data_IF_139175240975
#
_entry.id   IF_139175240975
#
_cell.length_a   1.000
_cell.length_b   1.000
_cell.length_c   1.000
_cell.angle_alpha   90.00
_cell.angle_beta   90.00
_cell.angle_gamma   90.00
#
_symmetry.space_group_name_H-M   'P 1'
#
loop_
_entity.id
_entity.type
_entity.pdbx_description
1 polymer ?
#
# COMPACT_ATOMS: atom_id res chain seq x y z
N UNK A 1 -0.77 -3.45 -18.88
CA UNK A 1 -0.10 -2.37 -17.89
C UNK A 1 -0.19 -1.99 -17.32
N UNK A 2 -0.09 -1.90 -16.02
CA UNK A 2 -0.15 -1.03 -14.64
C UNK A 2 0.53 0.17 -14.58
N UNK A 3 0.07 0.96 -14.69
CA UNK A 3 0.39 2.79 -14.54
C UNK A 3 0.29 3.29 -13.21
N UNK A 4 1.78 3.62 -12.89
CA UNK A 4 1.80 4.51 -11.24
C UNK A 4 0.79 5.26 -11.23
N UNK A 5 -0.18 5.03 -10.17
CA UNK A 5 -1.16 6.37 -9.87
C UNK A 5 -0.85 7.64 -9.40
N UNK A 6 -1.22 8.86 -9.70
CA UNK A 6 -0.55 10.11 -8.97
C UNK A 6 -1.47 10.66 -7.65
N UNK A 7 -0.30 10.50 -6.69
CA UNK A 7 -0.80 10.76 -5.51
C UNK A 7 -0.63 11.75 -5.12
N UNK A 8 -0.63 13.19 -6.01
CA UNK A 8 -0.13 14.51 -5.27
C UNK A 8 -1.31 14.84 -4.61
N UNK A 9 -1.46 15.51 -3.52
CA UNK A 9 -2.33 16.18 -2.94
C UNK A 9 -2.63 14.53 -1.73
N UNK A 10 -3.11 13.22 -2.08
CA UNK A 10 -3.25 12.72 -1.15
C UNK A 10 -2.89 12.13 -0.07
N UNK A 11 -3.40 12.33 0.78
CA UNK A 11 -3.49 12.11 2.50
C UNK A 11 -2.45 11.14 2.73
N UNK A 12 -1.29 10.89 3.46
CA UNK A 12 -0.86 9.88 3.79
C UNK A 12 -1.52 9.46 5.14
N UNK A 13 -1.45 8.01 5.19
CA UNK A 13 -2.19 7.73 5.99
C UNK A 13 -1.92 5.92 6.60
N UNK A 14 -1.81 5.96 8.33
CA UNK A 14 -0.93 4.98 8.64
C UNK A 14 -1.58 3.88 8.45
N UNK A 15 -1.00 2.81 8.38
CA UNK A 15 -1.86 1.01 7.71
C UNK A 15 -1.19 0.36 8.24
N UNK A 16 -1.40 -1.18 8.44
CA UNK A 16 -0.72 -2.56 8.33
C UNK A 16 -1.12 -3.44 7.89
N UNK A 17 -0.07 -4.03 7.38
CA UNK A 17 -0.15 -5.08 6.04
C UNK A 17 -0.85 -6.08 6.84
N UNK A 18 -1.79 -6.50 6.06
CA UNK A 18 -2.63 -7.90 6.70
C UNK A 18 -2.04 -9.21 6.31
N UNK A 19 -1.94 -9.08 4.66
CA UNK A 19 -1.39 -9.84 3.89
C UNK A 19 -0.33 -9.93 2.87
N UNK A 20 1.30 -10.11 2.38
CA UNK A 20 1.17 -10.17 1.05
C UNK A 20 1.90 -10.95 0.22
N UNK A 21 1.81 -11.65 -0.51
CA UNK A 21 1.94 -12.74 -1.19
C UNK A 21 3.28 -12.46 -2.43
N UNK A 22 4.29 -12.07 -1.99
CA UNK A 22 4.82 -12.06 -3.30
C UNK A 22 4.79 -12.91 -4.34
N UNK A 23 4.60 -14.34 -4.85
CA UNK A 23 4.75 -15.13 -5.73
C UNK A 23 3.69 -14.67 -6.74
N UNK A 24 2.43 -14.39 -5.77
CA UNK A 24 1.09 -13.63 -6.48
C UNK A 24 1.74 -12.16 -7.00
N UNK A 25 1.93 -12.07 -6.30
CA UNK A 25 2.51 -10.26 -6.59
C UNK A 25 1.58 -9.10 -6.10
N UNK A 26 0.54 -9.68 -5.33
CA UNK A 26 -0.24 -8.42 -4.52
C UNK A 26 -0.40 -8.70 -2.82
N UNK A 27 -1.25 -8.01 -2.30
CA UNK A 27 -1.53 -7.99 -0.77
C UNK A 27 -2.47 -7.25 -0.84
N UNK A 28 -3.07 -6.94 0.64
CA UNK A 28 -3.75 -5.89 1.27
C UNK A 28 -3.25 -5.55 2.83
N UNK A 29 -3.44 -4.29 3.17
CA UNK A 29 -3.46 -3.99 4.60
C UNK A 29 -4.46 -3.22 4.70
N UNK A 30 -4.79 -2.40 6.01
CA UNK A 30 -5.96 -2.11 6.26
C UNK A 30 -5.35 -0.68 7.24
N UNK A 31 -5.68 0.52 6.85
CA UNK A 31 -5.36 1.79 7.65
C UNK A 31 -6.30 1.38 8.78
N UNK A 32 -5.27 2.06 9.80
CA UNK A 32 -4.96 1.83 11.25
C UNK A 32 -6.76 2.42 11.48
N UNK A 33 -7.18 1.64 12.51
CA UNK A 33 -9.27 1.64 13.36
C UNK A 33 -9.36 1.38 11.95
N UNK A 34 -9.17 0.56 11.03
CA UNK A 34 -10.44 0.81 9.55
C UNK A 34 -10.34 -0.78 9.37
N UNK A 35 -11.66 -1.49 8.90
CA UNK A 35 -11.53 -3.34 8.36
C UNK A 35 -11.74 -3.46 7.17
N UNK A 36 -11.27 -2.01 6.42
CA UNK A 36 -11.67 -2.04 4.80
C UNK A 36 -9.86 -2.63 4.02
N UNK A 37 -9.94 -3.62 3.54
CA UNK A 37 -9.24 -3.59 3.02
C UNK A 37 -8.46 -3.15 1.74
N UNK A 38 -7.55 -2.55 1.48
CA UNK A 38 -6.11 -1.46 0.71
C UNK A 38 -5.55 -2.72 -0.29
N UNK A 39 -6.11 -2.68 -1.42
CA UNK A 39 -5.08 -3.44 -2.25
C UNK A 39 -3.87 -2.78 -2.31
N UNK A 40 -2.70 -4.10 -2.37
CA UNK A 40 -1.16 -3.71 -2.67
C UNK A 40 -0.85 -4.30 -3.77
N UNK A 41 -0.34 -3.80 -4.95
CA UNK A 41 0.39 -4.34 -6.17
C UNK A 41 1.78 -4.28 -5.75
N UNK A 42 2.33 -5.26 -6.41
CA UNK A 42 3.82 -5.64 -6.43
C UNK A 42 4.71 -4.50 -7.15
N UNK A 43 3.84 -3.48 -8.39
CA UNK A 43 4.32 -2.47 -9.25
C UNK A 43 4.70 -1.29 -8.37
N UNK A 44 3.50 -1.09 -7.22
CA UNK A 44 3.74 0.09 -6.48
C UNK A 44 4.91 -0.08 -5.44
N UNK A 45 4.90 -1.21 -4.77
CA UNK A 45 5.96 -1.37 -3.95
C UNK A 45 7.25 -1.48 -4.43
N UNK A 46 7.35 -1.93 -5.95
CA UNK A 46 9.20 -2.07 -6.10
C UNK A 46 8.92 -0.23 -6.92
N UNK A 47 7.87 0.27 -7.09
CA UNK A 47 8.34 1.97 -7.43
C UNK A 47 9.08 2.89 -6.02
N UNK A 48 8.28 2.05 -4.99
CA UNK A 48 8.91 3.05 -3.84
C UNK A 48 9.67 1.79 -2.80
N UNK A 49 10.42 1.28 -3.74
CA UNK A 49 11.67 0.38 -3.50
C UNK A 49 11.48 -0.51 -2.65
N UNK A 50 10.19 -1.28 -2.24
CA UNK A 50 9.74 -2.59 -1.44
C UNK A 50 9.90 -3.60 -2.39
N UNK A 51 11.01 -4.36 -1.43
CA UNK A 51 10.46 -5.73 -2.36
C UNK A 51 9.46 -6.53 -1.39
N UNK A 52 9.43 -6.76 -0.42
CA UNK A 52 8.39 -7.50 0.12
C UNK A 52 8.15 -6.81 1.31
N UNK A 53 6.21 -7.33 2.16
CA UNK A 53 5.96 -6.69 3.21
C UNK A 53 5.37 -7.83 3.91
N UNK A 54 5.64 -7.94 5.40
CA UNK A 54 5.12 -8.74 6.37
C UNK A 54 3.84 -8.65 6.58
N UNK A 55 3.32 -9.27 6.89
CA UNK A 55 2.23 -9.62 7.90
C UNK A 55 2.76 -8.71 9.13
N UNK A 56 1.54 -7.74 9.61
CA UNK A 56 1.65 -7.17 10.51
C UNK A 56 2.61 -5.73 10.56
N UNK A 57 3.27 -5.56 9.51
CA UNK A 57 4.04 -4.66 9.00
C UNK A 57 3.31 -2.88 9.34
N UNK A 58 4.15 -1.86 9.98
CA UNK A 58 2.79 -1.16 10.22
C UNK A 58 3.92 -0.37 9.00
N UNK A 59 3.17 0.71 7.61
CA UNK A 59 3.67 1.46 6.86
C UNK A 59 2.59 2.43 6.76
N UNK A 60 2.80 3.19 5.92
CA UNK A 60 2.52 4.60 5.57
C UNK A 60 1.46 4.59 4.14
N UNK A 61 0.12 4.57 3.63
CA UNK A 61 -0.11 4.46 2.89
C UNK A 61 -0.40 6.09 1.63
N UNK A 62 -0.66 6.43 0.44
CA UNK A 62 -1.58 7.60 0.14
C UNK A 62 -2.14 6.55 -1.07
N UNK A 63 -3.81 6.15 -0.42
CA UNK A 63 -5.02 5.55 -0.82
C UNK A 63 -5.60 5.87 -1.83
N UNK A 64 -5.77 5.52 -3.24
CA UNK A 64 -6.55 6.20 -4.41
C UNK A 64 -7.86 4.85 -4.59
N UNK A 65 -8.64 5.46 -5.67
CA UNK A 65 -9.54 4.88 -6.65
C UNK A 65 -8.81 3.53 -7.37
N UNK A 66 -9.06 2.67 -7.22
CA UNK A 66 -8.60 1.45 -8.25
C UNK A 66 -9.97 0.94 -9.06
N UNK A 67 -9.66 0.37 -9.88
CA UNK A 67 -10.31 -0.91 -10.95
C UNK A 67 -11.30 -1.62 -9.72
N UNK A 68 -11.17 -2.09 -8.58
CA UNK A 68 -11.30 -3.59 -7.59
C UNK A 68 -11.58 -2.74 -6.63
N UNK A 69 -11.33 -1.14 -6.25
CA UNK A 69 -11.82 -0.89 -4.89
C UNK A 69 -10.41 0.00 -5.01
N UNK A 70 -10.43 0.23 -3.31
CA UNK A 70 -9.24 1.17 -2.81
C UNK A 70 -7.86 0.49 -2.85
N UNK A 71 -7.10 1.28 -3.38
CA UNK A 71 -5.39 0.85 -3.47
C UNK A 71 -4.31 1.35 -2.76
N UNK A 72 -3.20 1.51 -2.55
CA UNK A 72 -2.02 1.77 -2.53
C UNK A 72 -1.55 2.80 -3.48
N UNK A 73 -2.15 4.07 -3.57
CA UNK A 73 -0.86 4.31 -4.83
C UNK A 73 0.66 5.06 -4.77
N UNK A 74 1.02 5.03 -3.05
CA UNK A 74 2.09 4.69 -2.89
C UNK A 74 2.59 4.51 -1.25
N UNK A 75 3.06 3.67 -1.04
CA UNK A 75 3.67 2.86 -0.14
C UNK A 75 5.29 3.77 0.67
N UNK A 76 5.18 3.88 1.89
CA UNK A 76 6.00 4.71 2.15
C UNK A 76 6.59 3.96 4.04
N UNK A 77 7.75 3.74 4.37
CA UNK A 77 8.60 3.31 5.56
C UNK A 77 7.79 4.28 6.59
N UNK A 78 7.38 3.42 7.58
CA UNK A 78 6.90 4.15 8.94
C UNK A 78 8.30 5.00 9.39
N UNK A 79 9.05 4.83 9.13
CA UNK A 79 10.32 5.57 9.64
C UNK A 79 10.47 6.92 8.60
N UNK A 80 10.34 6.94 8.12
CA UNK A 80 10.17 7.79 6.88
C UNK A 80 9.28 9.17 6.79
N UNK A 81 8.40 9.07 8.17
CA UNK A 81 7.33 9.99 8.26
C UNK A 81 7.43 10.51 9.96
N UNK A 82 8.32 10.34 10.51
CA UNK A 82 8.58 10.81 11.63
C UNK A 82 9.33 12.27 11.57
#
# INVERSE_FOLDING_TARGET
>A
EFGIPDVSGVEMVPARVKWFDKSKGFGFANVYKSHEDIFLHMEILRHFGFSDLQAGEAVVLQVVDGPRGKMAGAVHSWDNIS
#
